data_IF_563382652590
#
_entry.id   IF_563382652590
#
_cell.length_a   1.000
_cell.length_b   1.000
_cell.length_c   1.000
_cell.angle_alpha   90.00
_cell.angle_beta   90.00
_cell.angle_gamma   90.00
#
_symmetry.space_group_name_H-M   'P 1'
#
loop_
_entity.id
_entity.type
_entity.pdbx_description
1 polymer ?
#
# COMPACT_ATOMS: atom_id res chain seq x y z
N UNK A 1 -11.40 10.40 -3.39
CA UNK A 1 -11.59 10.10 -2.13
C UNK A 1 -12.57 11.47 -2.00
N UNK A 2 -13.64 10.18 -0.70
CA UNK A 2 -15.15 11.88 -1.00
C UNK A 2 -15.21 11.87 1.07
N UNK A 3 -14.80 12.71 1.72
CA UNK A 3 -15.09 13.28 3.31
C UNK A 3 -16.35 14.27 3.04
N UNK A 4 -17.22 14.59 2.83
CA UNK A 4 -18.11 14.97 2.62
C UNK A 4 -17.32 16.29 2.30
N UNK A 5 -18.13 17.56 2.96
CA UNK A 5 -17.43 19.18 3.27
C UNK A 5 -16.09 19.39 3.56
N UNK A 6 -15.18 19.21 2.96
CA UNK A 6 -13.74 19.57 2.92
C UNK A 6 -13.78 21.04 3.89
N UNK A 7 -13.51 21.24 5.64
CA UNK A 7 -13.09 21.90 6.56
C UNK A 7 -11.71 22.35 5.90
N UNK A 8 -10.86 21.58 5.73
CA UNK A 8 -9.29 22.00 5.60
C UNK A 8 -9.07 21.18 4.55
N UNK A 9 -8.46 21.57 2.78
CA UNK A 9 -8.41 20.62 2.07
C UNK A 9 -7.17 20.29 2.54
N UNK A 10 -6.02 21.40 3.09
CA UNK A 10 -4.40 21.30 2.91
C UNK A 10 -4.62 19.75 4.07
N UNK A 11 -5.23 20.07 5.07
CA UNK A 11 -5.06 18.41 6.07
C UNK A 11 -5.38 17.27 5.45
N UNK A 12 -6.55 17.31 5.09
CA UNK A 12 -7.29 16.57 4.08
C UNK A 12 -6.45 15.65 3.19
N UNK A 13 -5.60 16.48 1.84
CA UNK A 13 -5.19 16.06 1.64
C UNK A 13 -3.76 15.44 2.44
N UNK A 14 -3.08 15.73 2.83
CA UNK A 14 -1.88 15.47 3.77
C UNK A 14 -2.24 14.11 4.51
N UNK A 15 -3.95 13.80 5.21
CA UNK A 15 -4.34 12.57 5.09
C UNK A 15 -4.03 11.55 4.03
N UNK A 16 -4.77 11.72 2.80
CA UNK A 16 -4.85 10.97 1.75
C UNK A 16 -3.28 10.60 1.24
N UNK A 17 -2.03 11.53 1.54
CA UNK A 17 -1.01 11.26 1.02
C UNK A 17 -0.11 10.16 2.01
N UNK A 18 -0.95 10.43 2.88
CA UNK A 18 -0.16 9.62 4.24
C UNK A 18 -1.06 7.94 4.16
N UNK A 19 -2.07 8.12 4.12
CA UNK A 19 -2.65 6.68 4.19
C UNK A 19 -2.06 6.10 3.15
N UNK A 20 -2.08 6.87 1.69
CA UNK A 20 -1.46 5.58 0.49
C UNK A 20 -0.11 5.38 0.38
N UNK A 21 0.74 6.74 1.45
CA UNK A 21 1.95 5.90 1.79
C UNK A 21 2.15 5.02 2.41
N UNK A 22 1.50 4.54 3.62
CA UNK A 22 1.11 3.64 4.53
C UNK A 22 0.43 2.36 3.45
N UNK A 23 -0.53 2.47 2.74
CA UNK A 23 -0.93 1.47 2.18
C UNK A 23 -0.04 0.92 1.11
N UNK A 24 0.96 1.34 0.61
CA UNK A 24 2.46 1.41 -0.43
C UNK A 24 2.90 0.42 0.64
N UNK A 25 3.28 1.17 1.81
CA UNK A 25 4.08 0.17 3.11
C UNK A 25 3.79 -0.98 3.15
N UNK A 26 2.73 -1.24 3.50
CA UNK A 26 1.64 -2.64 4.04
C UNK A 26 2.06 -3.62 2.42
N UNK A 27 1.50 -2.96 1.54
CA UNK A 27 1.58 -3.73 0.45
C UNK A 27 3.12 -4.32 -0.27
N UNK A 28 3.67 -3.38 0.43
CA UNK A 28 5.38 -3.68 -0.65
C UNK A 28 6.21 -4.26 0.23
N UNK A 29 6.30 -3.99 1.82
CA UNK A 29 6.99 -4.48 2.66
C UNK A 29 7.37 -4.63 4.22
N UNK A 30 5.66 -4.31 4.65
CA UNK A 30 5.73 -4.12 6.35
C UNK A 30 5.14 -5.29 6.30
N UNK A 31 6.37 -6.47 7.19
CA UNK A 31 5.86 -7.92 7.64
C UNK A 31 6.40 -7.94 8.99
N UNK A 32 5.73 -8.47 9.80
CA UNK A 32 5.90 -8.65 11.13
C UNK A 32 6.11 -10.40 11.44
N UNK A 33 7.65 -10.57 11.54
CA UNK A 33 8.30 -11.66 12.08
C UNK A 33 7.94 -12.06 13.31
N UNK A 34 7.80 -13.50 13.61
CA UNK A 34 8.49 -13.98 14.98
C UNK A 34 9.17 -15.10 15.26
N UNK A 35 9.75 -15.37 16.27
CA UNK A 35 10.68 -16.65 16.74
C UNK A 35 9.60 -17.76 17.33
N UNK A 36 10.30 -19.01 17.65
CA UNK A 36 9.51 -19.69 18.17
C UNK A 36 8.67 -19.50 19.06
N UNK A 37 9.32 -18.54 19.92
CA UNK A 37 9.05 -18.55 21.33
C UNK A 37 7.95 -17.17 21.48
N UNK A 38 7.49 -16.91 20.17
CA UNK A 38 6.41 -15.85 20.19
C UNK A 38 6.80 -14.72 20.47
N UNK A 39 8.42 -14.21 20.44
CA UNK A 39 8.43 -13.01 20.46
C UNK A 39 9.24 -12.04 19.24
N UNK A 40 8.51 -10.90 18.90
CA UNK A 40 8.45 -9.64 18.15
C UNK A 40 10.20 -9.68 17.70
N UNK A 41 10.32 -10.26 16.29
CA UNK A 41 11.39 -9.50 15.54
C UNK A 41 11.37 -8.71 14.67
N UNK A 42 12.57 -7.84 15.00
CA UNK A 42 11.67 -6.12 13.38
C UNK A 42 10.87 -5.60 14.40
N UNK A 43 11.18 -5.45 15.72
CA UNK A 43 10.66 -3.84 16.56
C UNK A 43 11.21 -3.24 16.74
N UNK A 44 12.62 -2.54 15.59
CA UNK A 44 13.30 -1.28 15.53
C UNK A 44 12.89 -1.22 13.83
N UNK A 45 12.87 0.43 13.59
CA UNK A 45 12.80 0.90 12.59
C UNK A 45 14.08 0.67 11.09
N UNK A 46 14.81 -0.26 12.12
CA UNK A 46 16.14 -1.06 11.38
C UNK A 46 16.10 -2.40 9.98
N UNK A 47 14.91 -2.99 11.16
CA UNK A 47 14.03 -4.57 10.69
C UNK A 47 12.70 -4.03 10.25
N UNK A 48 12.14 -3.20 10.89
CA UNK A 48 10.62 -2.82 9.97
C UNK A 48 10.25 -1.60 9.03
N UNK A 49 9.59 -2.55 7.90
CA UNK A 49 9.94 -1.48 6.92
C UNK A 49 9.16 0.35 6.63
N UNK A 50 10.20 0.76 6.77
CA UNK A 50 9.33 2.52 6.36
C UNK A 50 9.60 3.20 5.15
N UNK A 51 8.71 3.28 4.59
CA UNK A 51 8.65 3.72 3.47
C UNK A 51 9.79 5.70 3.74
N UNK A 52 10.69 5.45 2.92
CA UNK A 52 11.09 7.28 2.69
C UNK A 52 10.66 7.64 1.63
N UNK A 53 10.90 9.19 2.10
CA UNK A 53 10.30 9.97 0.63
C UNK A 53 10.86 10.04 -0.46
N UNK A 54 12.11 9.05 -0.64
CA UNK A 54 12.66 8.81 -2.19
C UNK A 54 11.39 7.04 -2.73
N UNK A 55 11.30 6.36 -2.03
CA UNK A 55 10.53 5.21 -2.12
C UNK A 55 9.12 5.45 -2.05
N UNK A 56 8.89 6.47 -1.95
CA UNK A 56 7.50 7.00 -1.51
C UNK A 56 6.89 7.15 -3.33
N UNK A 57 5.57 7.08 -3.92
CA UNK A 57 5.17 7.47 -5.17
C UNK A 57 4.51 8.82 -4.98
N UNK A 58 4.48 9.33 -6.14
CA UNK A 58 4.00 11.01 -6.13
C UNK A 58 2.84 10.70 -6.25
N UNK A 59 2.10 11.12 -5.25
CA UNK A 59 0.60 10.97 -5.08
C UNK A 59 -0.21 11.95 -6.33
N UNK A 60 -1.18 11.68 -7.27
CA UNK A 60 -2.05 13.10 -7.62
C UNK A 60 -3.44 12.27 -7.36
N UNK A 61 -3.95 13.42 -6.70
CA UNK A 61 -4.95 13.64 -5.45
C UNK A 61 -6.49 13.98 -6.11
N UNK A 62 -7.60 13.64 -6.63
CA UNK A 62 -8.73 14.47 -6.60
C UNK A 62 -9.78 13.81 -5.21
N UNK A 63 -10.91 14.12 -5.71
CA UNK A 63 -12.29 14.63 -4.57
C UNK A 63 -13.40 14.74 -5.18
N UNK A 64 -14.59 13.97 -4.99
CA UNK A 64 -15.77 14.13 -4.54
C UNK A 64 -16.25 14.29 -3.51
N UNK A 65 -17.30 15.19 -3.63
CA UNK A 65 -18.42 15.17 -2.19
C UNK A 65 -19.52 15.68 -2.47
N UNK A 66 -19.91 14.26 -1.75
CA UNK A 66 -21.41 13.95 -0.70
C UNK A 66 -21.40 13.90 0.77
N UNK A 67 -22.11 15.16 0.88
CA UNK A 67 -22.43 15.64 2.36
C UNK A 67 -22.66 14.53 3.03
N UNK A 68 -22.62 14.16 4.78
CA UNK A 68 -23.00 13.69 5.47
C UNK A 68 -24.25 14.33 5.82
N UNK A 69 -25.69 13.61 5.84
CA UNK A 69 -27.00 13.93 5.95
C UNK A 69 -27.00 13.92 7.69
N UNK A 70 -25.78 13.29 8.32
CA UNK A 70 -25.85 13.37 10.00
C UNK A 70 -25.10 13.93 10.57
N UNK A 71 -24.07 15.09 9.93
CA UNK A 71 -23.75 16.06 10.24
C UNK A 71 -23.81 17.44 10.09
N UNK A 72 -24.01 18.62 10.79
CA UNK A 72 -24.57 19.97 10.54
C UNK A 72 -23.71 20.26 9.44
N UNK A 73 -22.35 20.27 9.03
CA UNK A 73 -21.86 20.78 7.77
C UNK A 73 -21.37 19.35 6.71
N UNK A 74 -22.14 18.63 6.86
CA UNK A 74 -22.11 17.46 6.04
C UNK A 74 -20.29 16.57 5.69
N UNK A 75 -19.72 17.13 6.97
CA UNK A 75 -17.96 16.70 6.77
C UNK A 75 -18.50 15.10 7.46
N UNK A 76 -17.25 13.93 6.75
CA UNK A 76 -17.17 12.74 7.32
C UNK A 76 -15.41 12.47 7.82
N UNK A 77 -15.31 11.28 7.78
CA UNK A 77 -13.70 11.14 8.27
C UNK A 77 -13.23 10.64 6.90
N UNK A 78 -11.83 11.29 7.00
CA UNK A 78 -10.76 10.55 6.14
C UNK A 78 -9.71 9.83 6.26
N UNK A 79 -9.21 9.87 7.25
CA UNK A 79 -7.92 9.14 7.46
C UNK A 79 -7.37 7.81 7.41
N UNK A 80 -8.07 7.00 7.23
CA UNK A 80 -8.10 5.77 6.94
C UNK A 80 -8.52 5.32 5.40
N UNK A 81 -9.50 6.23 4.87
CA UNK A 81 -9.88 5.78 3.44
C UNK A 81 -8.94 5.51 2.97
N UNK A 82 -8.09 5.99 2.52
CA UNK A 82 -6.75 5.81 1.57
C UNK A 82 -6.15 4.21 1.89
N UNK A 83 -5.90 3.87 3.07
CA UNK A 83 -5.62 2.44 3.32
C UNK A 83 -6.57 1.23 2.87
N UNK A 84 -7.78 1.78 2.71
CA UNK A 84 -8.81 0.51 2.64
C UNK A 84 -8.99 0.33 0.75
N UNK A 85 -8.46 1.54 -0.58
CA UNK A 85 -8.31 1.33 -1.32
C UNK A 85 -7.63 0.81 -1.83
N UNK A 86 -6.16 1.47 -1.15
CA UNK A 86 -4.53 1.57 -1.56
C UNK A 86 -3.96 0.21 -1.65
N UNK A 87 -3.97 -0.53 -0.38
CA UNK A 87 -3.71 -1.86 -0.32
C UNK A 87 -3.98 -2.53 -1.48
N UNK A 88 -5.59 -3.32 -1.29
CA UNK A 88 -6.04 -3.85 -2.82
C UNK A 88 -5.30 -3.97 -4.18
N UNK A 89 -5.42 -1.95 -4.49
CA UNK A 89 -4.89 -1.61 -5.57
C UNK A 89 -3.23 -1.91 -5.82
N UNK A 90 -2.73 -1.57 -5.14
CA UNK A 90 -1.37 -2.20 -4.85
C UNK A 90 -1.28 -3.92 -5.32
N UNK A 91 -1.99 -4.36 -4.70
CA UNK A 91 -1.75 -5.92 -4.90
C UNK A 91 -2.58 -6.42 -6.41
N UNK A 92 -3.48 -5.37 -6.91
CA UNK A 92 -3.94 -5.91 -8.00
C UNK A 92 -3.13 -5.15 -9.60
N UNK A 93 -2.27 -4.35 -9.02
CA UNK A 93 -1.76 -4.32 -10.06
C UNK A 93 -0.31 -5.12 -10.10
N UNK A 94 0.51 -5.89 -9.40
CA UNK A 94 1.36 -6.46 -9.31
C UNK A 94 0.69 -7.82 -9.49
N UNK A 95 -0.24 -8.25 -8.92
CA UNK A 95 -0.98 -8.99 -9.95
C UNK A 95 -1.11 -8.92 -11.30
N UNK A 96 -1.78 -8.28 -12.06
CA UNK A 96 -2.15 -7.53 -13.34
C UNK A 96 -0.58 -7.48 -14.56
N UNK A 97 0.26 -6.58 -13.65
CA UNK A 97 1.62 -6.62 -14.36
C UNK A 97 2.31 -7.95 -14.76
N UNK A 98 1.72 -9.13 -13.40
CA UNK A 98 2.68 -10.37 -13.49
C UNK A 98 1.89 -11.16 -14.62
N UNK A 99 0.96 -11.47 -14.36
CA UNK A 99 -0.38 -11.82 -14.52
C UNK A 99 -0.40 -13.07 -13.89
N UNK A 100 0.22 -13.03 -12.78
CA UNK A 100 -0.63 -13.72 -11.86
C UNK A 100 -1.87 -13.25 -11.43
N UNK A 101 -2.22 -14.83 -10.76
CA UNK A 101 -3.82 -14.88 -10.16
C UNK A 101 -3.68 -14.29 -8.58
N UNK A 102 -2.48 -15.03 -7.60
CA UNK A 102 -2.79 -14.72 -6.34
C UNK A 102 -1.07 -14.64 -6.42
N UNK A 103 -0.05 -13.27 -5.21
CA UNK A 103 0.86 -13.36 -4.80
C UNK A 103 0.88 -12.96 -3.76
N UNK A 104 1.47 -13.78 -2.48
CA UNK A 104 1.31 -13.50 -1.14
C UNK A 104 2.03 -12.28 -0.64
N UNK A 105 1.35 -11.07 -0.01
CA UNK A 105 1.39 -9.78 0.56
C UNK A 105 2.97 -10.43 1.79
N UNK A 106 3.98 -9.51 2.23
CA UNK A 106 4.08 -7.94 1.27
C UNK A 106 4.71 -8.67 -0.39
N UNK A 107 4.21 -7.56 -0.92
CA UNK A 107 4.70 -7.74 -2.88
C UNK A 107 6.14 -7.43 -2.87
N UNK A 108 7.37 -7.63 -2.03
CA UNK A 108 8.70 -7.38 -1.50
C UNK A 108 9.24 -7.89 -3.29
N UNK A 109 10.27 -7.55 -3.40
CA UNK A 109 11.57 -7.49 -4.50
C UNK A 109 11.82 -9.05 -4.69
N UNK A 110 11.30 -9.57 -3.47
CA UNK A 110 12.23 -11.30 -3.50
C UNK A 110 10.62 -11.93 -4.22
N UNK A 111 9.68 -11.69 -3.20
CA UNK A 111 8.47 -12.45 -3.63
C UNK A 111 7.63 -12.21 -5.45
N UNK A 112 7.94 -10.80 -5.87
CA UNK A 112 7.56 -10.49 -6.97
C UNK A 112 8.59 -10.91 -8.13
N UNK A 113 9.93 -10.87 -7.65
CA UNK A 113 10.82 -11.57 -8.88
C UNK A 113 10.36 -13.32 -8.54
N UNK A 114 10.46 -13.58 -7.22
CA UNK A 114 10.31 -15.28 -7.74
C UNK A 114 8.80 -15.52 -8.32
N UNK A 115 7.40 -14.46 -8.24
CA UNK A 115 6.46 -15.13 -9.17
C UNK A 115 6.77 -15.05 -10.51
N UNK A 116 7.43 -13.88 -10.97
CA UNK A 116 8.00 -13.71 -12.19
C UNK A 116 8.98 -14.33 -13.06
N UNK A 117 9.55 -15.36 -12.23
CA UNK A 117 9.99 -16.19 -12.59
C UNK A 117 9.28 -17.70 -13.19
N UNK A 118 8.49 -17.90 -11.78
CA UNK A 118 7.69 -18.76 -11.68
C UNK A 118 6.80 -19.00 -13.14
N UNK A 119 6.30 -17.82 -13.06
CA UNK A 119 5.42 -17.95 -14.59
C UNK A 119 6.58 -17.63 -15.94
N UNK A 120 7.31 -17.40 -15.54
CA UNK A 120 8.10 -17.29 -16.90
C UNK A 120 7.97 -16.26 -18.15
N UNK A 121 7.69 -14.94 -16.79
CA UNK A 121 7.81 -13.93 -17.14
C UNK A 121 9.21 -13.44 -17.42
N UNK A 122 10.34 -13.60 -16.82
CA UNK A 122 11.70 -13.72 -16.84
C UNK A 122 12.60 -14.41 -16.57
N UNK A 123 13.86 -14.73 -17.72
CA UNK A 123 14.53 -15.89 -17.70
C UNK A 123 14.63 -15.61 -16.54
N UNK A 124 15.21 -16.88 -16.13
CA UNK A 124 15.93 -17.26 -14.51
C UNK A 124 17.47 -17.67 -14.98
N UNK A 125 18.45 -16.82 -13.78
CA UNK A 125 19.98 -16.82 -14.53
C UNK A 125 20.77 -18.14 -15.47
N UNK A 126 20.29 -18.88 -15.06
CA UNK A 126 20.69 -20.47 -15.74
C UNK A 126 19.71 -20.89 -16.72
N UNK A 127 19.34 -20.18 -17.56
CA UNK A 127 18.37 -20.56 -18.86
C UNK A 127 19.08 -19.86 -19.95
N UNK A 128 20.24 -20.14 -20.04
CA UNK A 128 21.33 -19.60 -21.15
C UNK A 128 21.73 -21.31 -22.01
N UNK A 129 21.14 -21.85 -22.26
CA UNK A 129 21.62 -22.90 -23.14
C UNK A 129 20.80 -23.49 -24.36
#
# INVERSE_FOLDING_TARGET
DDCGTRINPMIIEGQVHGGLTEAFAIAMGQEIHYDKEGNVLGGSFMDFFLPTAYETPHWETDFTVTPSPHHPIGAKGVGESPNVGGVPAFSNDAFSFLGATHIQMPHDHWRNWKAARDLGVIKGAGAAA
#
